data_IF_892603953684
#
_entry.id   IF_892603953684
#
_cell.length_a   1.000
_cell.length_b   1.000
_cell.length_c   1.000
_cell.angle_alpha   90.00
_cell.angle_beta   90.00
_cell.angle_gamma   90.00
#
_symmetry.space_group_name_H-M   'P 1'
#
loop_
_entity.id
_entity.type
_entity.pdbx_description
1 polymer ?
#
# COMPACT_ATOMS: atom_id res chain seq x y z
N UNK A 1 -0.46 -10.14 -5.33
CA UNK A 1 0.76 -9.83 -5.14
C UNK A 1 1.84 -10.02 -6.35
N UNK A 2 1.33 -9.41 -7.13
CA UNK A 2 2.08 -9.71 -8.63
C UNK A 2 3.79 -8.84 -8.66
N UNK A 3 3.69 -7.84 -8.13
CA UNK A 3 4.85 -6.56 -8.10
C UNK A 3 5.70 -6.43 -6.92
N UNK A 4 5.46 -7.78 -6.23
CA UNK A 4 6.80 -7.42 -5.01
C UNK A 4 7.74 -8.41 -5.03
N UNK A 5 8.97 -8.93 -5.37
CA UNK A 5 9.60 -9.87 -6.00
C UNK A 5 10.44 -10.38 -4.11
N UNK A 6 11.11 -11.21 -4.09
CA UNK A 6 12.73 -11.28 -3.31
C UNK A 6 13.75 -11.49 -4.16
N UNK A 7 14.89 -10.78 -3.33
CA UNK A 7 15.73 -11.41 -4.25
C UNK A 7 16.38 -12.91 -3.99
N UNK A 8 17.57 -13.07 -4.49
CA UNK A 8 17.71 -14.88 -4.38
C UNK A 8 18.25 -15.28 -3.05
N UNK A 9 18.51 -14.23 -2.48
CA UNK A 9 18.72 -14.57 -0.94
C UNK A 9 17.57 -14.61 0.34
N UNK A 10 16.72 -14.11 -0.19
CA UNK A 10 15.47 -13.74 0.06
C UNK A 10 15.33 -12.87 1.69
N UNK A 11 16.25 -12.13 1.38
CA UNK A 11 16.75 -11.26 2.42
C UNK A 11 15.87 -9.78 1.92
N UNK A 12 15.97 -9.36 1.03
CA UNK A 12 15.38 -7.96 0.44
C UNK A 12 14.23 -8.43 -0.55
N UNK A 13 12.96 -7.10 -0.18
CA UNK A 13 11.87 -7.04 -0.58
C UNK A 13 12.11 -6.08 -1.83
N UNK A 14 11.87 -6.00 -3.16
CA UNK A 14 11.86 -5.17 -4.61
C UNK A 14 10.59 -5.31 -5.23
N UNK A 15 10.46 -4.15 -5.39
CA UNK A 15 9.03 -3.49 -6.41
C UNK A 15 9.36 -3.56 -7.78
N UNK A 16 8.86 -4.13 -8.43
CA UNK A 16 9.28 -4.97 -9.75
C UNK A 16 8.26 -4.62 -11.43
N UNK A 17 6.80 -3.50 -10.25
CA UNK A 17 6.29 -3.21 -12.03
C UNK A 17 5.98 -2.04 -11.43
N UNK A 18 6.47 -0.75 -12.15
CA UNK A 18 6.43 0.33 -12.43
C UNK A 18 5.45 1.11 -13.45
N UNK A 19 4.74 0.20 -14.57
CA UNK A 19 4.17 0.61 -15.68
C UNK A 19 2.72 1.41 -15.58
N UNK A 20 2.67 1.57 -14.28
CA UNK A 20 1.66 2.40 -14.43
C UNK A 20 1.93 3.90 -12.73
N UNK A 21 3.24 3.66 -12.83
CA UNK A 21 4.14 4.81 -11.54
C UNK A 21 4.22 6.15 -12.42
N UNK A 22 3.50 6.96 -11.70
CA UNK A 22 3.64 8.17 -12.32
C UNK A 22 4.33 9.57 -11.26
N UNK A 23 4.72 10.68 -12.13
CA UNK A 23 5.44 11.62 -10.81
C UNK A 23 4.41 12.21 -10.53
N UNK A 24 4.82 12.41 -8.94
CA UNK A 24 3.48 13.49 -8.15
C UNK A 24 4.35 14.68 -8.23
N UNK A 25 3.57 15.93 -8.42
CA UNK A 25 4.06 17.54 -8.23
C UNK A 25 2.20 17.81 -7.35
N UNK A 26 2.80 18.68 -6.25
CA UNK A 26 1.53 19.62 -5.58
C UNK A 26 1.13 20.41 -6.49
N UNK A 27 1.36 20.71 -7.35
CA UNK A 27 0.51 21.59 -8.49
C UNK A 27 -0.05 20.69 -9.26
N UNK A 28 -0.08 19.55 -9.28
CA UNK A 28 -0.37 18.30 -10.39
C UNK A 28 -0.93 16.90 -9.78
N UNK A 29 -2.28 17.22 -9.24
CA UNK A 29 -2.79 15.82 -8.58
C UNK A 29 -2.93 15.00 -10.28
N UNK A 30 -3.07 13.56 -9.92
CA UNK A 30 -2.95 12.73 -10.83
C UNK A 30 -4.73 12.34 -11.02
N UNK A 31 -5.45 11.30 -12.27
CA UNK A 31 -6.91 11.44 -12.81
C UNK A 31 -6.96 9.94 -13.03
N UNK A 32 -6.02 9.03 -13.21
CA UNK A 32 -6.13 7.78 -14.16
C UNK A 32 -6.60 6.98 -13.61
N UNK A 33 -7.45 6.12 -13.45
CA UNK A 33 -8.06 4.82 -13.45
C UNK A 33 -6.92 3.52 -13.72
N UNK A 34 -5.88 3.40 -13.43
CA UNK A 34 -5.41 2.09 -13.69
C UNK A 34 -4.96 1.49 -12.26
N UNK A 35 -5.33 -0.07 -12.05
CA UNK A 35 -4.98 -0.87 -10.97
C UNK A 35 -5.98 -2.34 -10.70
N UNK A 36 -5.88 -3.04 -10.61
CA UNK A 36 -6.83 -4.17 -9.75
C UNK A 36 -7.52 -3.11 -8.17
N UNK A 37 -9.03 -3.07 -8.53
CA UNK A 37 -9.86 -2.12 -7.41
C UNK A 37 -9.87 -2.96 -6.11
N UNK A 38 -9.02 -4.12 -5.48
CA UNK A 38 -9.28 -4.56 -4.75
C UNK A 38 -7.89 -3.85 -3.74
N UNK A 39 -6.82 -3.14 -4.46
CA UNK A 39 -5.92 -2.32 -3.85
C UNK A 39 -6.23 -0.79 -3.72
N UNK A 40 -7.25 0.06 -4.98
CA UNK A 40 -7.47 1.26 -4.86
C UNK A 40 -7.49 1.96 -3.61
N UNK A 41 -7.63 2.73 -3.11
CA UNK A 41 -7.96 3.77 -2.16
C UNK A 41 -9.23 4.07 -2.74
N UNK A 42 -10.31 4.77 -1.55
CA UNK A 42 -11.17 5.24 -1.55
C UNK A 42 -11.64 6.10 -2.04
N UNK A 43 -10.34 7.53 -2.54
CA UNK A 43 -10.33 8.90 -3.40
C UNK A 43 -10.75 8.63 -4.63
N UNK A 44 -9.93 7.38 -5.09
CA UNK A 44 -9.75 7.14 -6.62
C UNK A 44 -10.92 6.54 -7.03
N UNK A 45 -12.35 6.12 -6.53
CA UNK A 45 -13.75 5.88 -6.60
C UNK A 45 -14.33 7.31 -6.85
N UNK A 46 -14.02 8.35 -6.55
CA UNK A 46 -14.50 9.74 -6.53
C UNK A 46 -13.74 10.52 -7.70
N UNK A 47 -14.20 10.58 -9.30
CA UNK A 47 -13.75 11.50 -10.07
C UNK A 47 -13.46 12.89 -9.77
N UNK A 48 -14.04 13.58 -8.48
CA UNK A 48 -13.90 14.67 -7.94
C UNK A 48 -12.49 15.21 -7.45
N UNK A 49 -12.27 14.27 -6.78
CA UNK A 49 -11.24 14.16 -5.82
C UNK A 49 -9.91 14.10 -6.51
N UNK A 50 -8.62 15.08 -5.84
CA UNK A 50 -7.80 14.89 -6.16
C UNK A 50 -6.82 14.36 -5.14
N UNK A 51 -6.32 13.09 -5.62
CA UNK A 51 -5.33 12.02 -4.66
C UNK A 51 -4.04 12.64 -4.61
N UNK A 52 -2.79 12.24 -3.94
CA UNK A 52 -1.67 12.24 -3.83
C UNK A 52 -1.34 10.82 -3.44
N UNK A 53 0.07 11.15 -3.12
CA UNK A 53 0.95 9.66 -2.93
C UNK A 53 0.42 8.99 -1.58
N UNK A 54 -0.03 9.39 -0.91
CA UNK A 54 -1.29 8.54 0.70
C UNK A 54 -1.93 7.42 -0.54
N UNK A 55 -2.21 7.05 -1.34
CA UNK A 55 -3.07 6.25 -2.10
C UNK A 55 -1.78 4.62 -2.05
N UNK A 56 -0.95 4.99 -2.40
CA UNK A 56 0.38 4.13 -2.16
C UNK A 56 0.44 3.66 -0.98
N UNK A 57 -0.12 3.94 0.30
CA UNK A 57 -0.41 3.69 1.68
C UNK A 57 -1.03 2.72 2.12
N UNK A 58 -2.20 3.45 1.53
CA UNK A 58 -3.32 2.37 1.25
C UNK A 58 -2.87 0.83 0.57
N UNK A 59 -2.79 1.11 -0.58
CA UNK A 59 -2.34 -0.27 -1.74
C UNK A 59 -1.42 -0.88 -0.51
N UNK A 60 -0.06 -0.18 0.33
CA UNK A 60 0.35 -1.17 1.08
C UNK A 60 0.17 -1.84 2.50
N UNK A 61 -1.15 -1.34 3.03
CA UNK A 61 -2.23 -1.31 4.21
C UNK A 61 -2.69 -2.87 3.63
N UNK A 62 -3.42 -2.88 2.01
CA UNK A 62 -4.06 -3.98 1.55
C UNK A 62 -2.92 -5.15 1.69
N UNK A 63 -1.89 -4.78 1.44
CA UNK A 63 -0.45 -5.77 0.81
C UNK A 63 -0.44 -6.64 1.81
N UNK A 64 0.27 -6.02 3.13
CA UNK A 64 0.63 -6.06 3.94
C UNK A 64 -0.35 -7.20 5.02
N UNK A 65 -1.77 -6.41 5.09
CA UNK A 65 -2.80 -7.36 5.63
C UNK A 65 -2.84 -8.31 5.02
N UNK A 66 -2.80 -8.97 3.55
CA UNK A 66 -2.76 -10.07 3.06
C UNK A 66 -1.42 -10.78 2.91
N UNK A 67 -0.20 -10.66 3.41
CA UNK A 67 0.54 -11.26 3.51
C UNK A 67 0.14 -11.27 5.12
N UNK A 68 -0.27 -11.53 6.24
CA UNK A 68 -0.46 -11.87 7.67
C UNK A 68 -2.10 -12.34 8.01
N UNK A 69 -2.23 -12.32 7.04
CA UNK A 69 -4.20 -12.66 7.19
C UNK A 69 -4.37 -13.80 5.69
N UNK A 70 -3.51 -13.90 4.84
CA UNK A 70 -3.96 -15.04 3.96
C UNK A 70 -5.15 -14.93 2.73
N UNK A 71 -5.47 -13.61 2.76
CA UNK A 71 -6.54 -12.91 2.57
C UNK A 71 -6.66 -11.54 2.03
N UNK A 72 -7.38 -10.95 1.18
CA UNK A 72 -7.69 -9.34 0.89
C UNK A 72 -8.73 -9.03 1.82
N UNK A 73 -8.46 -7.77 2.69
CA UNK A 73 -9.42 -7.03 3.19
C UNK A 73 -10.59 -7.05 2.63
N UNK A 74 -10.64 -7.04 1.33
CA UNK A 74 -11.95 -6.36 1.01
C UNK A 74 -12.06 -7.20 -0.30
N UNK A 75 -13.48 -8.16 -0.11
CA UNK A 75 -13.32 -9.07 -1.44
C UNK A 75 -14.95 -9.48 -2.02
N UNK A 76 -15.00 -9.56 -2.98
CA UNK A 76 -16.79 -9.41 -3.29
C UNK A 76 -16.71 -11.50 -3.77
N UNK A 77 -17.09 -12.14 -3.74
CA UNK A 77 -17.33 -13.73 -3.96
C UNK A 77 -18.70 -13.41 -4.95
N UNK A 78 -19.28 -12.51 -5.38
CA UNK A 78 -20.35 -12.64 -6.35
C UNK A 78 -20.02 -11.86 -8.22
N UNK A 79 -19.94 -13.11 -8.78
CA UNK A 79 -19.99 -12.16 -10.41
C UNK A 79 -20.91 -11.71 -10.69
N UNK A 80 -21.74 -10.98 -9.81
CA UNK A 80 -23.05 -10.15 -10.29
C UNK A 80 -22.42 -9.20 -10.62
N UNK A 81 -23.21 -7.96 -11.76
CA UNK A 81 -22.98 -6.36 -11.82
C UNK A 81 -23.09 -5.58 -10.88
N UNK A 82 -23.37 -6.20 -9.76
CA UNK A 82 -23.01 -5.16 -8.06
C UNK A 82 -21.62 -5.26 -7.58
N UNK A 83 -20.95 -6.43 -8.30
CA UNK A 83 -19.55 -6.86 -7.64
C UNK A 83 -18.90 -5.26 -7.65
N UNK A 84 -18.90 -4.34 -8.32
CA UNK A 84 -18.01 -3.06 -8.31
C UNK A 84 -18.83 -2.20 -6.80
N UNK A 85 -20.00 -2.05 -6.78
CA UNK A 85 -20.68 -1.23 -5.99
C UNK A 85 -20.58 -1.71 -4.40
N UNK A 86 -20.73 -2.98 -4.50
CA UNK A 86 -20.67 -3.88 -2.87
C UNK A 86 -18.78 -3.50 -2.88
N UNK A 87 -17.82 -3.79 -3.46
CA UNK A 87 -16.46 -3.82 -3.22
C UNK A 87 -16.18 -2.25 -3.04
N UNK A 88 -16.67 -1.44 -3.60
CA UNK A 88 -16.67 0.29 -3.55
C UNK A 88 -17.53 0.76 -1.87
N UNK A 89 -18.43 -0.29 -1.74
CA UNK A 89 -18.92 0.13 -0.18
C UNK A 89 -18.07 -0.22 1.19
N UNK A 90 -17.65 -1.52 0.97
CA UNK A 90 -16.35 -1.91 1.70
C UNK A 90 -14.98 -0.76 1.88
N UNK A 91 -14.61 -0.50 0.89
CA UNK A 91 -13.43 -0.03 0.78
C UNK A 91 -14.23 1.37 1.27
N UNK A 92 -14.87 1.89 0.95
CA UNK A 92 -15.10 3.47 1.84
C UNK A 92 -15.39 3.33 3.15
N UNK A 93 -15.87 2.19 3.51
CA UNK A 93 -16.10 2.03 4.98
C UNK A 93 -15.01 1.92 6.14
N UNK A 94 -13.46 1.16 5.06
CA UNK A 94 -12.82 0.53 5.75
C UNK A 94 -12.66 -0.49 6.45
N UNK A 95 -11.76 -1.02 7.34
CA UNK A 95 -11.76 -2.11 8.23
C UNK A 95 -12.61 -2.15 9.19
N UNK A 96 -13.69 -3.03 9.02
CA UNK A 96 -15.07 -3.64 10.57
C UNK A 96 -14.28 -4.99 11.32
N UNK A 97 -15.26 -4.69 12.30
CA UNK A 97 -14.86 -6.01 13.12
C UNK A 97 -14.39 -7.33 12.96
N UNK A 98 -15.30 -7.42 11.91
CA UNK A 98 -14.55 -9.33 11.07
C UNK A 98 -13.12 -9.05 10.95
N UNK A 99 -12.93 -8.05 10.48
CA UNK A 99 -11.31 -7.68 9.81
C UNK A 99 -10.19 -7.91 11.30
N UNK A 100 -10.80 -7.39 12.54
CA UNK A 100 -10.09 -7.29 13.73
C UNK A 100 -10.01 -9.08 14.19
N UNK A 101 -11.60 -9.83 14.13
CA UNK A 101 -11.12 -10.97 14.39
C UNK A 101 -10.41 -11.85 13.81
N UNK A 102 -10.48 -11.55 12.71
CA UNK A 102 -9.21 -12.27 11.74
C UNK A 102 -8.01 -12.01 11.96
N UNK A 103 -7.53 -10.84 12.31
CA UNK A 103 -6.13 -10.51 12.84
C UNK A 103 -6.54 -10.84 14.62
N UNK A 104 -6.94 -11.55 14.99
CA UNK A 104 -6.93 -11.63 16.68
C UNK A 104 -5.39 -12.65 17.64
N UNK A 105 -5.11 -12.81 16.19
CA UNK A 105 -3.30 -13.53 16.43
C UNK A 105 -2.12 -12.72 16.54
N UNK A 106 -2.61 -11.37 15.90
CA UNK A 106 -1.21 -10.38 15.15
C UNK A 106 -1.30 -9.64 16.83
N UNK A 107 0.17 -9.25 17.32
CA UNK A 107 0.33 -8.00 18.46
C UNK A 107 -0.55 -7.36 18.03
N UNK A 108 -1.01 -5.83 18.90
CA UNK A 108 -1.94 -4.85 19.35
C UNK A 108 -1.34 -4.02 18.29
N UNK A 109 0.41 -3.54 18.90
CA UNK A 109 0.85 -2.51 17.79
C UNK A 109 0.75 -2.90 16.06
N UNK A 110 0.72 -4.11 15.45
CA UNK A 110 0.42 -4.55 14.29
C UNK A 110 -1.01 -4.55 13.63
N UNK A 111 -1.80 -4.52 14.74
CA UNK A 111 -2.97 -4.42 14.28
C UNK A 111 -3.39 -2.69 14.38
N UNK A 112 -2.52 -1.90 15.12
CA UNK A 112 -2.94 -0.66 14.68
C UNK A 112 -2.44 0.05 13.63
N UNK A 113 -0.85 -1.12 13.00
CA UNK A 113 -0.60 -0.35 12.15
C UNK A 113 -1.22 -0.35 10.80
N UNK A 114 -1.83 -1.78 10.91
CA UNK A 114 -2.42 -1.91 9.89
C UNK A 114 -3.87 -0.94 9.53
N UNK A 115 -4.33 -0.78 10.60
CA UNK A 115 -5.39 0.22 11.17
C UNK A 115 -5.30 1.58 10.28
N UNK A 116 -3.75 2.07 10.34
CA UNK A 116 -3.85 3.37 9.92
C UNK A 116 -3.47 3.27 8.66
N UNK A 117 -2.70 2.23 8.32
CA UNK A 117 -2.28 2.60 6.48
C UNK A 117 -3.68 2.14 5.97
N UNK A 118 -4.93 0.91 6.74
CA UNK A 118 -5.82 1.34 5.96
C UNK A 118 -7.34 2.33 6.47
N UNK A 119 -6.90 3.52 6.34
CA UNK A 119 -7.50 4.38 6.83
C UNK A 119 -8.29 4.93 5.82
N UNK A 120 -9.53 4.75 5.88
CA UNK A 120 -10.29 5.53 4.60
C UNK A 120 -10.34 7.45 4.42
N UNK A 121 -9.86 8.03 5.10
CA UNK A 121 -9.60 9.21 4.81
C UNK A 121 -8.21 9.66 4.99
N UNK A 122 -8.08 10.52 3.53
CA UNK A 122 -6.73 10.81 3.42
C UNK A 122 -5.92 11.29 4.19
N UNK A 123 -6.58 12.10 4.61
CA UNK A 123 -5.84 13.17 5.92
C UNK A 123 -5.75 12.70 7.36
N UNK A 124 -6.44 11.18 7.70
CA UNK A 124 -5.38 10.77 8.88
C UNK A 124 -4.75 9.49 8.74
N UNK A 125 -5.11 9.19 7.03
CA UNK A 125 -3.88 8.15 6.95
C UNK A 125 -2.75 8.07 7.33
N UNK A 126 -1.92 7.16 7.69
CA UNK A 126 -0.37 7.08 8.54
C UNK A 126 0.51 8.00 7.29
N UNK A 127 1.46 8.64 7.63
CA UNK A 127 2.42 9.40 6.49
C UNK A 127 3.25 8.31 6.40
N UNK A 128 4.47 7.66 5.38
CA UNK A 128 5.19 7.17 5.02
C UNK A 128 6.43 7.36 6.44
N UNK A 129 6.61 8.55 6.41
CA UNK A 129 7.33 8.78 7.34
C UNK A 129 6.85 8.46 9.04
N UNK A 130 6.02 8.16 9.08
CA UNK A 130 5.52 7.85 10.42
C UNK A 130 5.58 6.63 10.46
N UNK A 131 5.13 5.48 9.31
CA UNK A 131 5.26 4.36 9.04
C UNK A 131 6.67 3.66 9.48
N UNK A 132 7.68 4.64 9.07
CA UNK A 132 9.28 4.42 9.07
C UNK A 132 9.49 4.24 10.70
N UNK A 133 9.11 5.07 11.19
CA UNK A 133 9.32 5.01 13.03
C UNK A 133 8.11 3.79 13.45
N UNK A 134 7.36 3.41 13.34
CA UNK A 134 6.06 2.62 13.48
C UNK A 134 6.72 1.68 14.79
N UNK A 135 6.14 1.76 16.04
CA UNK A 135 6.75 1.17 17.46
C UNK A 135 6.82 -0.75 16.48
N UNK A 136 5.96 -1.42 15.51
CA UNK A 136 5.81 -2.67 14.91
C UNK A 136 7.25 -2.59 14.10
N UNK A 137 7.36 -1.67 13.18
CA UNK A 137 8.26 -1.47 12.08
C UNK A 137 9.87 -1.58 12.73
N UNK A 138 10.17 -0.80 14.08
CA UNK A 138 11.28 -0.60 14.81
C UNK A 138 11.46 -1.31 15.61
N UNK A 139 10.24 -2.19 16.67
CA UNK A 139 10.52 -3.40 17.61
C UNK A 139 10.49 -2.07 18.47
N UNK A 140 9.96 -1.16 18.58
CA UNK A 140 10.29 -0.24 20.04
C UNK A 140 11.92 0.25 19.77
N UNK A 141 12.28 1.40 18.62
CA UNK A 141 12.71 1.46 18.14
C UNK A 141 14.30 0.48 18.54
N UNK A 142 14.29 -0.48 18.75
CA UNK A 142 15.22 -1.70 18.76
C UNK A 142 15.87 -1.91 17.38
N UNK A 143 15.59 -2.03 16.31
CA UNK A 143 15.56 -2.16 14.79
C UNK A 143 15.38 -0.59 14.11
N UNK A 144 16.12 0.57 14.19
CA UNK A 144 15.16 1.62 13.56
C UNK A 144 15.49 1.02 11.97
N UNK A 145 14.45 1.93 11.53
CA UNK A 145 14.49 1.43 9.62
C UNK A 145 15.59 2.90 9.11
N UNK A 146 16.44 1.49 8.70
CA UNK A 146 17.29 2.00 7.45
C UNK A 146 16.63 2.36 6.03
N UNK A 147 16.42 3.19 5.74
CA UNK A 147 16.42 3.27 3.94
C UNK A 147 17.22 3.04 3.30
N UNK A 148 16.91 1.57 2.57
CA UNK A 148 17.86 0.94 1.75
C UNK A 148 18.93 2.09 0.93
N UNK A 149 19.56 2.04 1.67
CA UNK A 149 20.68 2.84 0.25
C UNK A 149 21.41 2.68 -0.38
N UNK A 150 21.11 3.18 -1.61
CA UNK A 150 21.54 2.74 -2.74
C UNK A 150 22.54 1.88 -3.00
N UNK A 151 23.06 0.75 -3.52
CA UNK A 151 24.14 0.24 -3.70
C UNK A 151 25.10 0.68 -4.30
N UNK A 152 26.55 1.55 -4.43
CA UNK A 152 26.87 1.55 -4.81
C UNK A 152 27.17 1.08 -6.97
N UNK A 153 26.64 -0.11 -6.53
CA UNK A 153 26.61 -1.37 -7.88
C UNK A 153 25.55 -0.20 -8.79
N UNK A 154 24.69 0.10 -8.36
CA UNK A 154 23.03 0.50 -8.69
C UNK A 154 23.20 1.56 -9.54
N UNK A 155 24.77 2.54 -9.43
CA UNK A 155 24.64 4.05 -9.84
C UNK A 155 24.57 3.71 -11.96
N UNK A 156 25.30 2.29 -12.14
CA UNK A 156 25.33 2.47 -13.88
C UNK A 156 24.27 2.23 -14.15
N UNK A 157 23.85 1.28 -13.64
CA UNK A 157 22.41 0.73 -14.36
C UNK A 157 21.16 1.80 -14.73
N UNK A 158 21.18 2.65 -13.50
CA UNK A 158 20.44 4.24 -13.41
C UNK A 158 20.49 5.05 -14.20
N UNK A 159 21.97 5.04 -14.63
CA UNK A 159 22.25 5.99 -15.80
C UNK A 159 21.88 5.44 -17.35
N UNK A 160 22.19 4.23 -17.41
CA UNK A 160 21.11 3.52 -18.55
C UNK A 160 20.02 3.41 -18.96
N UNK A 161 19.06 3.37 -18.12
CA UNK A 161 17.71 3.35 -17.73
C UNK A 161 17.51 5.31 -18.34
N UNK A 162 17.77 5.90 -17.56
CA UNK A 162 17.27 7.12 -17.81
C UNK A 162 17.70 7.83 -19.44
N UNK A 163 18.28 6.77 -20.02
CA UNK A 163 19.17 7.46 -21.16
C UNK A 163 18.26 7.65 -22.37
N UNK A 164 16.96 6.54 -21.72
CA UNK A 164 16.31 5.89 -22.91
C UNK A 164 14.63 6.04 -22.49
N UNK A 165 14.49 7.00 -22.22
CA UNK A 165 13.74 8.02 -21.96
C UNK A 165 13.78 10.01 -22.22
#
# INVERSE_FOLDING_TARGET
MENIMLDEKKKNIKIVDFGLSNTFSKDNLMKTHCGSPEYAAPELFNPSEKYGPEIDIWSLGIIFYAMLVGKLPFTTPSSDQFRRRELQQQIEKGLVNSHFKEMVHLSPECKELINKLIEPSPSLRLPLMDVEIHPWVTLEAKFPFHPFQSFIKDKPMRNQVIMQI
#
